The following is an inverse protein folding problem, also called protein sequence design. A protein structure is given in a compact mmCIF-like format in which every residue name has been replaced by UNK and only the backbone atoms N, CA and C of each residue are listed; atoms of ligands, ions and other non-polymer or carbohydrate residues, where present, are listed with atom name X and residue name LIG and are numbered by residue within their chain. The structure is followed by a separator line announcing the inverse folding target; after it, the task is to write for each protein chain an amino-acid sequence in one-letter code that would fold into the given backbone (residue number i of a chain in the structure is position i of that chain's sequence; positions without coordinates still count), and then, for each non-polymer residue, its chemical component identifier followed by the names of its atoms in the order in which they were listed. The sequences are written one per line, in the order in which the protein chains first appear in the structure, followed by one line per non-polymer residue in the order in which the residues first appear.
data_IF_470407173985
#
_entry.id   IF_470407173985
#
_cell.length_a   1.000
_cell.length_b   1.000
_cell.length_c   1.000
_cell.angle_alpha   90.00
_cell.angle_beta   90.00
_cell.angle_gamma   90.00
#
_symmetry.space_group_name_H-M   'P 1'
#
loop_
_entity.id
_entity.type
_entity.pdbx_description
1 polymer ?
#
# COMPACT_ATOMS: atom_id res chain seq x y z
N UNK A 1 5.62 1.80 -11.81
CA UNK A 1 4.02 2.16 -11.69
C UNK A 1 3.55 0.83 -12.12
N UNK A 2 3.46 -0.19 -12.65
CA UNK A 2 2.88 -1.09 -13.11
C UNK A 2 2.36 -2.22 -11.89
N UNK A 3 2.87 -2.03 -11.04
CA UNK A 3 2.27 -3.02 -9.64
C UNK A 3 0.94 -2.18 -8.83
N UNK A 4 0.92 -1.37 -8.84
CA UNK A 4 0.07 -0.52 -8.68
C UNK A 4 -1.45 -0.39 -9.47
N UNK A 5 -1.50 -0.51 -10.58
CA UNK A 5 -2.17 -0.77 -11.64
C UNK A 5 -2.98 -2.49 -11.67
N UNK A 6 -2.19 -3.44 -11.05
CA UNK A 6 -2.74 -4.44 -10.93
C UNK A 6 -3.60 -4.47 -9.07
N UNK A 7 -2.59 -4.17 -8.21
CA UNK A 7 -3.57 -4.16 -7.04
C UNK A 7 -4.91 -3.08 -7.09
N UNK A 8 -5.04 -2.11 -8.09
CA UNK A 8 -6.04 -1.26 -8.15
C UNK A 8 -7.11 -1.95 -9.05
N UNK A 9 -7.53 -3.42 -9.76
CA UNK A 9 -8.44 -4.24 -10.16
C UNK A 9 -8.69 -4.94 -8.61
N UNK A 10 -7.82 -6.08 -8.33
CA UNK A 10 -7.60 -6.30 -6.89
C UNK A 10 -8.54 -5.89 -5.75
N UNK A 11 -8.41 -4.12 -5.47
CA UNK A 11 -9.16 -3.68 -4.25
C UNK A 11 -10.79 -2.98 -4.82
N UNK A 12 -11.33 -3.21 -5.86
CA UNK A 12 -12.70 -3.24 -6.54
C UNK A 12 -13.88 -4.66 -6.10
N UNK A 13 -12.34 -5.50 -5.78
CA UNK A 13 -13.62 -7.04 -5.10
C UNK A 13 -13.55 -7.38 -3.66
N UNK A 14 -12.94 -6.37 -2.60
CA UNK A 14 -12.23 -7.03 -1.78
C UNK A 14 -12.90 -5.69 -0.58
N UNK A 15 -13.15 -6.53 0.84
CA UNK A 15 -13.79 -5.40 1.42
C UNK A 15 -12.57 -4.55 2.08
N UNK A 16 -12.56 -3.22 1.98
CA UNK A 16 -11.60 -2.46 2.02
C UNK A 16 -10.91 -2.16 3.38
N UNK A 17 -11.72 -2.58 4.17
CA UNK A 17 -11.06 -2.66 6.12
C UNK A 17 -10.10 -4.15 5.78
N UNK A 18 -10.56 -4.81 5.85
CA UNK A 18 -9.97 -6.24 5.74
C UNK A 18 -8.67 -6.56 4.56
N UNK A 19 -8.44 -5.40 3.63
CA UNK A 19 -7.29 -5.16 2.20
C UNK A 19 -6.48 -4.66 2.97
N UNK A 20 -6.84 -3.66 3.78
CA UNK A 20 -5.84 -2.87 4.55
C UNK A 20 -4.96 -3.41 5.41
N UNK A 21 -5.68 -3.99 6.46
CA UNK A 21 -4.94 -4.82 7.58
C UNK A 21 -4.10 -5.85 7.09
N UNK A 22 -4.64 -6.44 6.15
CA UNK A 22 -3.79 -7.64 5.30
C UNK A 22 -2.67 -6.61 4.96
N UNK A 23 -2.53 -5.96 3.71
CA UNK A 23 -1.72 -5.09 3.89
C UNK A 23 -0.77 -4.59 4.55
N UNK A 24 -0.77 -4.35 5.53
CA UNK A 24 -0.08 -3.88 6.91
C UNK A 24 0.61 -4.71 7.14
N UNK A 25 0.27 -6.35 8.01
CA UNK A 25 0.38 -7.98 7.80
C UNK A 25 1.45 -8.19 6.83
N UNK A 26 1.66 -7.99 5.96
CA UNK A 26 2.51 -8.41 4.88
C UNK A 26 3.45 -7.31 4.71
N UNK A 27 3.54 -5.92 5.20
CA UNK A 27 4.28 -5.17 4.99
C UNK A 27 5.18 -5.22 6.05
N UNK A 28 4.85 -5.68 7.50
CA UNK A 28 5.26 -5.82 8.74
C UNK A 28 6.07 -6.85 8.55
N UNK A 29 5.43 -8.03 7.94
CA UNK A 29 6.43 -9.29 7.67
C UNK A 29 7.61 -8.89 7.13
N UNK A 30 7.18 -8.13 5.99
CA UNK A 30 8.14 -7.74 5.19
C UNK A 30 9.46 -7.01 5.57
N UNK A 31 9.20 -6.10 6.97
CA UNK A 31 9.86 -5.51 7.21
C UNK A 31 10.59 -6.41 8.44
N UNK A 32 9.69 -7.19 9.29
CA UNK A 32 11.11 -7.78 9.87
C UNK A 32 11.94 -9.05 9.42
N UNK A 33 11.38 -9.53 7.86
CA UNK A 33 12.39 -10.35 7.24
C UNK A 33 13.52 -10.11 6.86
N UNK A 34 13.17 -8.32 6.35
CA UNK A 34 14.40 -7.19 6.24
C UNK A 34 15.60 -7.37 7.49
N UNK A 35 15.14 -7.03 8.79
CA UNK A 35 15.58 -7.07 9.85
C UNK A 35 16.13 -7.66 10.11
N UNK A 36 16.05 -9.15 10.13
CA UNK A 36 16.33 -10.64 10.38
C UNK A 36 17.73 -11.11 8.93
N UNK A 37 17.56 -10.45 8.06
CA UNK A 37 18.17 -10.89 6.50
C UNK A 37 19.84 -10.90 6.97
N UNK A 38 20.11 -11.65 6.97
CA UNK A 38 21.58 -12.86 7.01
C UNK A 38 22.34 -12.43 5.23
N UNK A 39 21.52 -12.49 4.37
CA UNK A 39 21.97 -13.15 2.67
C UNK A 39 21.16 -11.94 1.77
N UNK A 40 22.34 -11.73 0.92
CA UNK A 40 21.29 -10.17 -0.17
C UNK A 40 20.29 -10.91 -0.35
N UNK A 41 20.12 -12.14 -0.84
CA UNK A 41 19.19 -13.09 -1.73
C UNK A 41 17.63 -12.46 -0.61
N UNK A 42 17.64 -13.17 0.59
CA UNK A 42 17.21 -13.31 1.59
C UNK A 42 16.43 -11.33 1.76
N UNK A 43 17.37 -10.41 1.61
CA UNK A 43 17.16 -9.05 1.52
C UNK A 43 16.30 -8.61 0.63
N UNK A 44 16.84 -8.90 -0.77
CA UNK A 44 15.84 -9.07 -2.19
C UNK A 44 14.06 -9.21 -2.13
N UNK A 45 14.65 -10.46 -1.52
CA UNK A 45 13.08 -11.27 -1.52
C UNK A 45 12.02 -10.35 -0.73
N UNK A 46 12.54 -10.25 0.78
CA UNK A 46 11.69 -9.21 1.90
C UNK A 46 12.31 -7.63 1.42
N UNK A 47 12.42 -7.33 0.25
CA UNK A 47 12.11 -5.96 -0.08
C UNK A 47 10.78 -5.89 -1.21
N UNK A 48 10.72 -7.37 -1.90
CA UNK A 48 9.90 -7.74 -3.34
C UNK A 48 8.73 -7.91 -2.52
N UNK A 49 8.71 -8.39 -0.99
CA UNK A 49 7.56 -8.77 -0.35
C UNK A 49 7.11 -7.38 0.43
N UNK A 50 8.27 -6.32 1.26
CA UNK A 50 7.66 -5.37 1.56
C UNK A 50 7.29 -4.25 0.64
N UNK A 51 7.62 -3.98 -0.81
CA UNK A 51 6.59 -3.55 -1.72
C UNK A 51 5.56 -3.62 -2.18
N UNK A 52 5.64 -5.32 -1.95
CA UNK A 52 4.35 -5.99 -2.45
C UNK A 52 3.19 -4.98 -1.44
N UNK A 53 3.81 -5.24 -0.06
CA UNK A 53 3.04 -4.48 1.18
C UNK A 53 2.32 -3.06 0.83
N UNK A 54 3.21 -2.31 0.89
CA UNK A 54 3.76 -0.79 0.48
C UNK A 54 2.54 -0.62 -0.59
N UNK A 55 2.32 -1.60 -1.50
CA UNK A 55 1.34 -0.79 -2.47
C UNK A 55 0.23 -1.19 -2.25
N UNK A 56 -0.58 -2.14 -1.65
CA UNK A 56 -2.06 -2.41 -0.78
C UNK A 56 -2.09 -1.70 0.08
N UNK A 57 -1.40 -0.77 0.72
CA UNK A 57 -1.51 0.12 1.89
C UNK A 57 -1.45 1.33 0.91
N UNK A 58 -0.87 1.31 0.27
CA UNK A 58 -1.69 3.05 -0.95
C UNK A 58 -2.51 3.46 -1.80
N UNK A 59 -3.08 1.92 -1.89
CA UNK A 59 -4.10 2.14 -2.74
C UNK A 59 -5.64 1.84 -1.86
N UNK A 60 -5.20 1.17 -0.61
CA UNK A 60 -6.55 1.38 0.18
C UNK A 60 -6.41 2.35 0.78
N UNK A 61 -5.54 3.20 1.03
CA UNK A 61 -5.61 4.22 1.39
C UNK A 61 -6.45 5.35 0.82
N UNK A 62 -6.19 5.51 -0.48
CA UNK A 62 -6.11 6.69 -1.84
C UNK A 62 -8.16 5.56 -1.72
N UNK A 63 -8.49 4.59 -1.94
CA UNK A 63 -9.68 4.43 -1.75
C UNK A 63 -10.60 4.59 -0.64
N UNK A 64 -10.35 4.57 0.31
CA UNK A 64 -10.50 5.07 1.65
C UNK A 64 -11.09 6.33 2.08
N UNK A 65 -10.36 7.03 1.41
CA UNK A 65 -10.26 8.81 1.08
C UNK A 65 -11.77 9.11 0.33
N UNK A 66 -11.47 8.62 -1.22
CA UNK A 66 -12.30 8.65 -1.85
C UNK A 66 -13.74 8.26 -1.43
N UNK A 67 -13.78 7.60 0.05
CA UNK A 67 -15.67 7.20 0.04
C UNK A 67 -15.60 7.82 1.03
N UNK A 68 -15.35 8.35 1.62
CA UNK A 68 -15.28 9.39 3.27
C UNK A 68 -14.78 10.65 2.42
N UNK A 69 -14.54 11.06 1.70
CA UNK A 69 -14.44 12.59 1.28
C UNK A 69 -15.49 12.76 0.13
N UNK A 70 -16.05 14.00 0.20
CA UNK A 70 -17.25 14.78 -0.83
C UNK A 70 -16.58 14.98 -1.95
N UNK A 71 -17.11 14.82 -3.12
CA UNK A 71 -16.40 15.20 -4.43
C UNK A 71 -15.25 16.56 -4.35
N UNK A 72 -15.59 17.72 -4.21
CA UNK A 72 -14.40 18.90 -3.58
C UNK A 72 -13.60 19.05 -3.14
N UNK A 73 -13.63 18.30 -1.79
CA UNK A 73 -12.42 18.37 -1.40
C UNK A 73 -11.08 17.18 -1.36
N UNK A 74 -11.58 16.35 -2.85
CA UNK A 74 -10.97 15.41 -3.27
C UNK A 74 -9.54 16.01 -3.88
N UNK A 75 -9.47 16.47 -4.53
CA UNK A 75 -8.25 17.50 -4.91
C UNK A 75 -6.93 17.88 -3.64
N UNK A 76 -7.58 18.49 -2.60
CA UNK A 76 -7.14 19.47 -1.86
C UNK A 76 -6.04 17.88 -1.03
N UNK A 77 -7.40 17.47 -0.67
CA UNK A 77 -6.58 16.00 0.15
C UNK A 77 -5.67 14.71 -0.62
N UNK A 78 -5.45 14.83 -2.39
CA UNK A 78 -5.08 14.53 -2.64
C UNK A 78 -3.21 14.95 -3.37
N UNK A 79 -3.31 16.69 -3.33
CA UNK A 79 -2.49 17.41 -3.42
C UNK A 79 -1.34 17.43 -2.00
N UNK A 80 -2.32 16.81 -0.86
CA UNK A 80 -1.64 16.84 0.75
C UNK A 80 -0.98 15.31 0.65
N UNK A 81 -1.57 14.74 0.12
CA UNK A 81 -1.04 13.49 -0.16
C UNK A 81 0.08 13.10 -0.97
N UNK A 82 0.03 13.99 -1.99
CA UNK A 82 0.93 14.25 -3.11
C UNK A 82 2.33 14.89 -2.52
N UNK A 83 1.97 15.96 -1.27
CA UNK A 83 3.36 16.80 -1.08
C UNK A 83 3.79 16.25 0.61
N UNK A 84 3.30 14.97 1.00
CA UNK A 84 3.48 13.84 1.94
C UNK A 84 4.90 12.75 1.33
N UNK A 85 4.26 12.46 -0.17
CA UNK A 85 5.12 11.06 -0.90
C UNK A 85 5.58 11.60 -2.18
N UNK A 86 5.70 12.95 -2.49
CA UNK A 86 6.79 14.13 -3.14
C UNK A 86 8.28 14.00 -3.14
#
# INVERSE_FOLDING_TARGET
TSILLLYGQVLTLFDRKWTYIFAITVFEIGSLLCAVAVNVEMLIFARAFAGCGAAGIFVSVLSIIAEVIRLEDRPKLLGLFGAVFG
#
